data_IF_918361772072
#
_entry.id   IF_918361772072
#
_cell.length_a   1.000
_cell.length_b   1.000
_cell.length_c   1.000
_cell.angle_alpha   90.00
_cell.angle_beta   90.00
_cell.angle_gamma   90.00
#
_symmetry.space_group_name_H-M   'P 1'
#
loop_
_entity.id
_entity.type
_entity.pdbx_description
1 polymer ?
#
# COMPACT_ATOMS: atom_id res chain seq x y z
N UNK A 1 12.75 1.76 -15.64
CA UNK A 1 11.97 0.15 -15.59
C UNK A 1 11.19 0.16 -14.47
N UNK A 2 9.77 0.14 -14.10
CA UNK A 2 9.10 0.47 -12.58
C UNK A 2 8.85 -1.16 -12.37
N UNK A 3 8.50 -1.80 -11.78
CA UNK A 3 7.82 -3.05 -10.85
C UNK A 3 6.49 -3.07 -10.77
N UNK A 4 5.67 -2.89 -11.92
CA UNK A 4 4.24 -2.85 -11.28
C UNK A 4 3.59 -4.13 -11.09
N UNK A 5 2.17 -4.05 -10.08
CA UNK A 5 1.56 -5.01 -9.62
C UNK A 5 -0.38 -4.94 -10.32
N UNK A 6 -0.16 -5.53 -11.48
CA UNK A 6 -1.63 -5.14 -12.07
C UNK A 6 -2.65 -6.49 -11.51
N UNK A 7 -3.11 -5.55 -10.82
CA UNK A 7 -4.53 -6.43 -10.21
C UNK A 7 -5.68 -5.39 -9.89
N UNK A 8 -6.97 -6.00 -10.02
CA UNK A 8 -8.03 -5.22 -10.15
C UNK A 8 -8.88 -6.01 -9.15
N UNK A 9 -9.93 -5.70 -8.19
CA UNK A 9 -10.75 -6.33 -7.48
C UNK A 9 -11.39 -5.30 -6.91
N UNK A 10 -12.66 -5.58 -7.42
CA UNK A 10 -14.34 -5.04 -6.79
C UNK A 10 -15.10 -5.54 -5.78
N UNK A 11 -15.29 -5.01 -4.83
CA UNK A 11 -16.30 -5.96 -3.45
C UNK A 11 -17.49 -6.16 -4.54
N UNK A 12 -17.84 -7.43 -4.41
CA UNK A 12 -19.26 -8.30 -4.72
C UNK A 12 -20.43 -7.11 -4.11
N UNK A 13 -20.32 -6.99 -3.23
CA UNK A 13 -21.66 -6.47 -1.83
C UNK A 13 -21.94 -4.98 -2.66
N UNK A 14 -20.56 -4.27 -2.30
CA UNK A 14 -21.22 -2.27 -2.34
C UNK A 14 -19.73 -1.82 -3.36
N UNK A 15 -19.89 -2.71 -4.62
CA UNK A 15 -18.68 -2.16 -5.58
C UNK A 15 -17.41 -1.88 -5.26
N UNK A 16 -17.21 -2.04 -3.85
CA UNK A 16 -15.82 -0.95 -3.62
C UNK A 16 -14.71 -1.69 -3.85
N UNK A 17 -13.59 -0.68 -4.49
CA UNK A 17 -11.86 -1.49 -4.96
C UNK A 17 -11.47 -1.62 -3.74
N UNK A 18 -10.85 -2.41 -3.77
CA UNK A 18 -9.26 -3.02 -2.73
C UNK A 18 -8.97 -4.40 -2.84
N UNK A 19 -8.12 -4.29 -2.37
CA UNK A 19 -7.11 -5.60 -2.66
C UNK A 19 -6.90 -6.49 -1.64
N UNK A 20 -7.76 -8.09 -1.71
CA UNK A 20 -8.04 -9.05 -1.06
C UNK A 20 -6.39 -9.59 -0.72
N UNK A 21 -5.26 -8.95 0.09
CA UNK A 21 -4.12 -9.37 0.16
C UNK A 21 -3.65 -10.88 0.76
N UNK A 22 -4.92 -10.92 1.29
CA UNK A 22 -4.72 -12.35 2.12
C UNK A 22 -6.25 -13.07 2.30
N UNK A 23 -6.20 -14.60 2.86
CA UNK A 23 -7.49 -15.11 2.93
C UNK A 23 -8.41 -14.53 4.04
N UNK A 24 -9.44 -13.92 3.65
CA UNK A 24 -10.40 -13.92 4.82
C UNK A 24 -10.30 -12.50 5.12
N UNK A 25 -9.73 -11.69 4.09
CA UNK A 25 -9.45 -10.08 4.51
C UNK A 25 -10.78 -9.77 3.57
N UNK A 26 -11.74 -9.10 4.58
CA UNK A 26 -12.92 -8.36 4.58
C UNK A 26 -13.04 -7.23 3.71
N UNK A 27 -13.81 -7.38 3.25
CA UNK A 27 -13.95 -5.88 1.85
C UNK A 27 -14.22 -4.59 3.15
N UNK A 28 -12.64 -3.64 3.12
CA UNK A 28 -12.89 -2.31 4.06
C UNK A 28 -14.28 -1.65 3.73
N UNK A 29 -14.86 -1.26 3.12
CA UNK A 29 -16.29 -0.70 3.27
C UNK A 29 -17.57 -1.26 3.24
N UNK A 30 -17.59 -2.24 3.38
CA UNK A 30 -19.23 -3.00 4.21
C UNK A 30 -18.85 -4.27 4.76
N UNK A 31 -17.19 -4.55 5.28
CA UNK A 31 -17.08 -5.75 5.94
C UNK A 31 -17.30 -7.06 5.75
N UNK A 32 -18.07 -7.08 4.46
CA UNK A 32 -18.12 -8.53 3.56
C UNK A 32 -16.89 -9.56 3.12
N UNK A 33 -17.12 -11.19 3.34
CA UNK A 33 -15.81 -11.72 3.85
C UNK A 33 -15.54 -11.79 2.70
N UNK A 34 -13.99 -11.20 2.30
CA UNK A 34 -13.50 -12.01 1.19
C UNK A 34 -13.30 -12.95 0.44
N UNK A 35 -13.89 -13.48 -0.77
CA UNK A 35 -13.48 -14.73 -1.28
C UNK A 35 -12.57 -15.40 -1.75
N UNK A 36 -11.48 -14.20 -2.24
CA UNK A 36 -10.35 -14.30 -2.91
C UNK A 36 -9.31 -13.81 -2.29
N UNK A 37 -8.53 -14.23 -1.88
CA UNK A 37 -6.97 -13.88 -2.05
C UNK A 37 -5.55 -13.59 -2.98
N UNK A 38 -5.22 -12.45 -3.16
CA UNK A 38 -4.31 -11.77 -3.91
C UNK A 38 -2.80 -11.51 -3.65
N UNK A 39 -1.95 -12.35 -3.60
CA UNK A 39 -0.17 -12.19 -2.93
C UNK A 39 0.29 -10.93 -3.54
N UNK A 40 -0.45 -9.75 -2.92
CA UNK A 40 -0.07 -8.63 -3.24
C UNK A 40 1.41 -8.19 -2.37
N UNK A 41 1.44 -8.51 -1.52
CA UNK A 41 2.40 -8.22 0.14
C UNK A 41 3.79 -8.58 -0.69
N UNK A 42 4.35 -9.60 -1.15
CA UNK A 42 5.76 -9.63 -1.50
C UNK A 42 5.72 -9.07 -2.94
N UNK A 43 5.00 -9.03 -3.83
CA UNK A 43 5.07 -8.13 -5.07
C UNK A 43 5.40 -6.75 -4.87
N UNK A 44 4.99 -6.00 -4.15
CA UNK A 44 4.98 -4.92 -3.23
C UNK A 44 6.63 -4.36 -2.73
N UNK A 45 6.94 -5.37 -1.43
CA UNK A 45 7.72 -5.37 -1.18
C UNK A 45 8.88 -5.41 -2.18
N UNK A 46 8.74 -6.19 -3.03
CA UNK A 46 9.74 -6.58 -4.30
C UNK A 46 9.86 -5.62 -5.11
N UNK A 47 8.57 -4.26 -5.51
CA UNK A 47 8.23 -2.96 -6.17
C UNK A 47 8.82 -1.93 -5.34
N UNK A 48 9.13 -1.54 -3.80
CA UNK A 48 9.44 -0.97 -3.20
C UNK A 48 11.15 -1.01 -3.17
N UNK A 49 12.18 -2.18 -3.16
CA UNK A 49 12.99 -3.05 -2.81
C UNK A 49 13.47 -2.45 -4.04
N UNK A 50 12.62 -2.49 -5.52
CA UNK A 50 13.56 -2.21 -6.62
C UNK A 50 13.55 -0.46 -6.57
N UNK A 51 12.55 0.01 -6.43
CA UNK A 51 12.75 1.38 -6.46
C UNK A 51 13.97 2.35 -5.31
N UNK A 52 14.21 1.32 -4.66
CA UNK A 52 14.77 1.97 -4.04
C UNK A 52 16.21 1.65 -4.06
N UNK A 53 16.76 0.34 -4.31
CA UNK A 53 17.82 0.30 -5.13
C UNK A 53 18.07 0.62 -6.31
N UNK A 54 17.33 0.83 -6.96
CA UNK A 54 17.46 1.87 -8.45
C UNK A 54 17.70 2.84 -8.67
N UNK A 55 16.84 3.72 -7.75
CA UNK A 55 17.17 5.21 -7.46
C UNK A 55 17.29 6.05 -6.03
N UNK A 56 17.18 5.06 -5.17
CA UNK A 56 18.16 5.98 -3.90
C UNK A 56 16.85 6.77 -3.01
N UNK A 57 15.56 5.99 -3.33
CA UNK A 57 14.61 6.06 -3.12
C UNK A 57 13.09 5.30 -3.50
N UNK A 58 12.05 5.07 -2.57
CA UNK A 58 10.91 4.23 -2.95
C UNK A 58 9.80 5.00 -3.75
N UNK A 59 9.95 5.88 -4.25
CA UNK A 59 9.23 6.85 -5.25
C UNK A 59 10.25 6.84 -6.50
N UNK A 60 9.63 6.04 -7.83
CA UNK A 60 10.39 6.13 -8.45
C UNK A 60 10.40 7.18 -9.75
N UNK A 61 10.97 8.31 -10.45
CA UNK A 61 11.37 9.20 -11.25
C UNK A 61 9.51 9.35 -12.09
N UNK A 62 9.40 8.18 -12.28
CA UNK A 62 8.17 8.06 -13.31
C UNK A 62 7.63 7.02 -13.19
N UNK A 63 6.03 7.15 -12.45
CA UNK A 63 5.00 6.26 -12.62
C UNK A 63 3.64 6.48 -12.55
N UNK A 64 3.09 5.49 -13.70
CA UNK A 64 1.91 5.17 -14.19
C UNK A 64 1.03 4.24 -13.49
N UNK A 65 -0.05 5.25 -13.24
CA UNK A 65 -1.65 4.35 -12.59
C UNK A 65 -2.46 3.92 -13.59
N UNK A 66 -2.47 2.19 -13.40
CA UNK A 66 -3.38 1.96 -14.59
C UNK A 66 -4.65 0.40 -13.85
N UNK A 67 -4.00 0.26 -13.15
CA UNK A 67 -4.74 -0.45 -11.94
C UNK A 67 -4.95 -0.13 -10.39
N UNK A 68 -5.81 -0.91 -9.79
CA UNK A 68 -5.83 -0.67 -8.57
C UNK A 68 -4.64 -1.15 -7.68
N UNK A 69 -4.01 -2.23 -8.15
CA UNK A 69 -2.34 -2.41 -7.71
C UNK A 69 -1.28 -1.42 -7.94
N UNK A 70 -1.41 -0.84 -8.85
CA UNK A 70 -0.72 0.43 -9.02
C UNK A 70 -1.05 1.66 -8.70
N UNK A 71 -2.13 2.13 -7.82
CA UNK A 71 -2.57 2.73 -6.95
C UNK A 71 -2.03 2.55 -5.67
N UNK A 72 -2.66 1.14 -5.11
CA UNK A 72 -1.68 0.77 -3.75
C UNK A 72 -0.88 0.72 -4.03
N UNK A 73 0.29 0.30 -4.84
CA UNK A 73 1.48 1.13 -4.73
C UNK A 73 1.93 2.21 -4.73
N UNK A 74 1.27 3.17 -5.35
CA UNK A 74 2.02 4.50 -5.04
C UNK A 74 1.53 4.74 -4.13
N UNK A 75 0.80 4.76 -3.38
CA UNK A 75 0.09 5.10 -1.86
C UNK A 75 1.36 4.49 -1.04
N UNK A 76 1.69 3.16 -1.28
CA UNK A 76 2.85 2.54 0.03
C UNK A 76 3.98 3.12 -0.78
N UNK A 77 4.82 3.77 -1.55
CA UNK A 77 5.75 4.75 -1.86
C UNK A 77 5.64 5.57 -1.03
N UNK A 78 4.65 5.98 -1.58
CA UNK A 78 4.45 7.51 -0.59
C UNK A 78 4.84 7.58 0.80
N UNK A 79 4.09 6.32 1.56
CA UNK A 79 4.00 6.03 3.41
C UNK A 79 6.07 5.94 3.46
N UNK A 80 6.28 4.82 2.68
CA UNK A 80 7.60 4.34 2.68
C UNK A 80 9.03 5.50 2.72
N UNK A 81 8.96 6.17 1.77
CA UNK A 81 9.80 7.41 1.36
C UNK A 81 9.43 8.69 2.73
N UNK A 82 8.17 8.92 3.49
CA UNK A 82 7.54 9.66 4.21
C UNK A 82 8.40 9.47 5.46
N UNK A 83 8.39 7.69 5.90
CA UNK A 83 9.18 7.23 6.61
C UNK A 83 10.31 6.83 6.69
N UNK A 84 10.94 7.26 5.45
CA UNK A 84 12.59 6.50 5.32
C UNK A 84 13.28 8.47 5.38
N UNK A 85 12.20 9.09 5.20
CA UNK A 85 13.06 11.06 5.19
C UNK A 85 12.15 11.47 6.03
N UNK A 86 11.61 10.82 7.59
CA UNK A 86 11.42 11.74 8.66
C UNK A 86 12.27 12.58 8.83
N UNK A 87 11.89 13.99 9.80
CA UNK A 87 12.46 14.46 10.23
C UNK A 87 13.19 13.89 11.58
N UNK A 88 12.42 13.21 12.14
CA UNK A 88 12.54 12.76 13.43
C UNK A 88 12.95 10.94 13.33
N UNK A 89 14.18 11.07 13.49
CA UNK A 89 14.65 9.18 13.25
C UNK A 89 13.61 8.67 14.69
N UNK A 90 13.33 8.89 15.23
CA UNK A 90 12.64 8.33 16.46
C UNK A 90 11.52 7.80 16.28
N UNK A 91 10.79 8.67 15.51
CA UNK A 91 9.14 8.41 15.10
C UNK A 91 8.99 6.84 14.24
N UNK A 92 8.15 6.04 14.93
CA UNK A 92 7.75 4.95 14.59
C UNK A 92 7.18 4.54 13.45
N UNK A 93 7.13 3.60 12.55
CA UNK A 93 6.97 3.64 11.07
C UNK A 93 5.59 3.47 11.29
N UNK A 94 4.58 3.20 12.36
CA UNK A 94 3.27 3.51 12.43
C UNK A 94 2.92 4.91 12.73
N UNK A 95 3.69 5.65 13.27
CA UNK A 95 3.33 7.26 13.54
C UNK A 95 3.78 7.88 12.65
N UNK A 96 4.66 7.48 11.40
CA UNK A 96 4.95 8.02 10.29
C UNK A 96 3.92 8.05 9.65
N UNK A 97 3.55 6.55 8.97
CA UNK A 97 2.40 6.40 8.12
C UNK A 97 0.75 6.90 8.78
N UNK A 98 0.96 7.13 10.03
CA UNK A 98 -0.43 7.64 10.16
C UNK A 98 -0.06 9.30 9.71
N UNK A 99 0.54 9.79 9.99
CA UNK A 99 1.46 10.83 9.79
C UNK A 99 0.93 11.52 8.44
N UNK A 100 1.55 10.63 7.46
CA UNK A 100 1.79 10.44 6.11
C UNK A 100 0.15 10.00 5.76
N UNK A 101 -0.26 9.00 5.58
CA UNK A 101 -1.80 8.86 5.36
C UNK A 101 -2.83 9.84 5.69
N UNK A 102 -2.78 9.95 7.04
CA UNK A 102 -3.75 10.93 7.46
C UNK A 102 -3.83 12.67 6.93
N UNK A 103 -2.58 12.82 6.48
CA UNK A 103 -2.79 13.58 5.76
C UNK A 103 -3.08 14.34 4.35
N UNK A 104 -3.55 12.92 3.71
CA UNK A 104 -4.13 12.86 2.34
C UNK A 104 -5.51 13.25 2.60
N UNK A 105 -6.06 13.26 1.33
CA UNK A 105 -7.37 13.91 1.25
C UNK A 105 -7.97 12.66 0.26
N UNK A 106 -8.81 11.88 0.88
CA UNK A 106 -8.96 10.57 0.49
C UNK A 106 -10.32 10.54 0.16
N UNK A 107 -11.47 11.36 0.08
CA UNK A 107 -12.65 11.59 -0.58
C UNK A 107 -13.41 10.37 -0.01
N UNK A 108 -13.85 9.80 -1.48
CA UNK A 108 -14.84 8.61 -1.27
C UNK A 108 -13.94 7.18 -0.93
N UNK A 109 -12.72 7.16 -1.00
CA UNK A 109 -11.92 6.32 -0.49
C UNK A 109 -11.33 5.94 0.45
N UNK A 110 -11.82 7.04 1.45
CA UNK A 110 -11.46 7.06 2.97
C UNK A 110 -11.25 5.77 3.44
N UNK A 111 -12.31 4.73 2.83
CA UNK A 111 -12.55 3.31 3.50
C UNK A 111 -11.24 2.93 3.12
N UNK A 112 -10.38 2.92 2.28
CA UNK A 112 -9.22 2.75 1.93
C UNK A 112 -8.05 2.69 2.98
N UNK A 113 -7.72 4.01 3.68
CA UNK A 113 -6.83 4.31 4.87
C UNK A 113 -6.55 3.26 5.81
N UNK A 114 -7.67 2.45 6.83
CA UNK A 114 -7.06 1.64 6.84
C UNK A 114 -6.43 0.37 6.06
N UNK A 115 -7.12 -0.04 5.50
CA UNK A 115 -7.15 -1.09 4.46
C UNK A 115 -5.21 -1.44 4.21
N UNK A 116 -4.96 0.41 3.47
CA UNK A 116 -3.54 0.17 2.98
C UNK A 116 -2.57 0.42 4.18
N UNK A 117 -2.69 1.06 5.29
CA UNK A 117 -2.18 0.92 6.37
C UNK A 117 -1.77 -0.67 6.88
N UNK A 118 -2.79 -1.17 7.06
CA UNK A 118 -2.67 -2.71 7.03
C UNK A 118 -1.58 -3.70 6.35
N UNK A 119 -1.61 -3.64 4.81
CA UNK A 119 -0.68 -3.28 3.72
C UNK A 119 0.77 -3.40 4.25
N UNK A 120 0.70 -1.51 4.19
CA UNK A 120 2.08 -1.00 4.67
C UNK A 120 2.84 -1.93 5.72
N UNK A 121 2.19 -2.50 6.83
CA UNK A 121 2.93 -3.04 8.07
C UNK A 121 3.22 -4.75 7.76
N UNK A 122 2.45 -5.14 6.91
CA UNK A 122 2.91 -6.23 6.16
C UNK A 122 4.18 -6.43 5.05
N UNK A 123 3.90 -5.51 4.17
CA UNK A 123 5.09 -4.96 3.42
C UNK A 123 6.30 -5.08 4.32
N UNK A 124 6.23 -3.75 5.30
CA UNK A 124 7.54 -3.64 6.20
C UNK A 124 7.84 -4.87 6.76
N UNK A 125 7.08 -5.86 7.18
CA UNK A 125 7.49 -7.00 8.31
C UNK A 125 8.47 -8.20 6.69
N UNK A 126 7.69 -8.14 5.55
CA UNK A 126 8.36 -8.32 4.74
C UNK A 126 9.95 -8.24 3.55
N UNK A 127 9.71 -6.85 4.38
CA UNK A 127 11.12 -6.01 3.82
C UNK A 127 12.39 -6.72 4.65
N UNK A 128 11.78 -7.38 5.83
CA UNK A 128 12.95 -7.31 6.91
C UNK A 128 12.95 -6.25 7.89
N UNK A 129 12.68 -5.59 7.93
CA UNK A 129 12.99 -3.63 8.80
C UNK A 129 11.57 -4.40 9.95
N UNK A 130 11.84 -5.18 10.76
CA UNK A 130 11.39 -5.53 12.19
C UNK A 130 11.86 -4.54 13.08
#
# INVERSE_FOLDING_TARGET
MTVHVHYEHRCAGCGAFYIPYAPGVPCPKCGRPGTEAFDFVPQAAASLRFNLQSYGSYLPPAWYVGSLGDHCLRLLFSAFEAWRTRPDPAESFDSALERKLGAMEWGDQLYMLGHVRDIARRVRAELGEG
#
